data_IF_717656137437
#
_entry.id   IF_717656137437
#
_cell.length_a   1.000
_cell.length_b   1.000
_cell.length_c   1.000
_cell.angle_alpha   90.00
_cell.angle_beta   90.00
_cell.angle_gamma   90.00
#
_symmetry.space_group_name_H-M   'P 1'
#
loop_
_entity.id
_entity.type
_entity.pdbx_description
1 polymer ?
#
# COMPACT_ATOMS: atom_id res chain seq x y z
N UNK A 1 8.16 12.57 1.32
CA UNK A 1 8.02 11.46 1.01
C UNK A 1 6.85 11.47 -0.18
N UNK A 2 7.12 10.39 -0.64
CA UNK A 2 5.74 10.48 -1.87
C UNK A 2 5.20 9.16 -1.58
N UNK A 3 4.22 8.89 -1.56
CA UNK A 3 3.33 7.49 -1.54
C UNK A 3 2.40 7.07 -2.76
N UNK A 4 2.51 5.77 -2.83
CA UNK A 4 1.26 5.09 -4.16
C UNK A 4 0.45 4.66 -3.43
N UNK A 5 -0.85 5.09 -3.02
CA UNK A 5 -1.68 4.06 -2.53
C UNK A 5 -2.55 3.53 -3.48
N UNK A 6 -2.22 2.15 -3.98
CA UNK A 6 -2.93 1.16 -4.55
C UNK A 6 -4.40 0.69 -3.65
N UNK A 7 -5.31 0.96 -4.71
CA UNK A 7 -6.96 0.80 -4.17
C UNK A 7 -7.25 1.95 -3.82
N UNK A 8 -6.49 3.19 -3.25
CA UNK A 8 -6.52 4.55 -2.58
C UNK A 8 -7.86 5.19 -2.69
N UNK A 9 -8.58 4.63 -3.71
CA UNK A 9 -9.98 4.99 -3.93
C UNK A 9 -11.09 3.67 -3.40
N UNK A 10 -10.74 3.11 -3.16
CA UNK A 10 -11.75 2.02 -2.48
C UNK A 10 -12.25 2.06 -1.06
N UNK A 11 -13.46 1.41 -0.52
CA UNK A 11 -13.50 1.62 1.13
C UNK A 11 -12.55 1.91 1.80
N UNK A 12 -11.26 1.08 2.26
CA UNK A 12 -10.49 1.34 3.35
C UNK A 12 -9.29 2.16 2.58
N UNK A 13 -9.58 2.52 1.29
CA UNK A 13 -8.32 3.35 1.02
C UNK A 13 -8.38 4.53 1.27
N UNK A 14 -9.84 5.26 0.94
CA UNK A 14 -10.42 6.34 1.08
C UNK A 14 -9.79 6.77 2.56
N UNK A 15 -9.80 6.04 3.46
CA UNK A 15 -9.87 6.20 5.02
C UNK A 15 -8.05 6.60 5.38
N UNK A 16 -7.25 6.16 4.60
CA UNK A 16 -5.88 5.39 4.69
C UNK A 16 -5.54 6.72 4.10
N UNK A 17 -6.05 6.95 2.92
CA UNK A 17 -5.07 8.40 2.17
C UNK A 17 -5.76 9.79 3.08
N UNK A 18 -7.25 9.45 3.56
CA UNK A 18 -7.44 10.55 4.26
C UNK A 18 -6.44 10.89 5.56
N UNK A 19 -5.71 10.12 6.22
CA UNK A 19 -5.17 10.06 7.17
C UNK A 19 -3.74 10.37 6.82
N UNK A 20 -3.26 9.93 5.77
CA UNK A 20 -2.02 10.39 5.16
C UNK A 20 -1.82 11.71 4.98
N UNK A 21 -3.02 12.08 4.43
CA UNK A 21 -2.91 13.36 4.26
C UNK A 21 -2.50 14.45 5.10
N UNK A 22 -2.95 13.96 6.13
CA UNK A 22 -2.93 14.95 7.96
C UNK A 22 -1.35 14.61 8.20
N UNK A 23 -0.53 14.07 7.44
CA UNK A 23 1.13 13.81 8.01
C UNK A 23 1.50 14.82 7.22
N UNK A 24 2.64 15.87 8.18
CA UNK A 24 3.33 16.42 7.51
C UNK A 24 4.17 16.33 6.46
N UNK A 25 5.39 15.76 6.63
CA UNK A 25 6.21 14.40 6.02
C UNK A 25 5.50 14.26 4.46
N UNK A 26 3.89 13.75 4.33
CA UNK A 26 4.38 13.39 2.77
C UNK A 26 3.92 14.82 2.31
N UNK A 27 4.95 14.86 0.89
CA UNK A 27 5.03 15.88 0.05
C UNK A 27 3.91 15.55 -0.90
N UNK A 28 3.98 14.39 -1.71
CA UNK A 28 2.71 13.92 -2.58
C UNK A 28 2.16 12.28 -2.49
N UNK A 29 0.89 12.45 -2.65
CA UNK A 29 0.24 11.26 -2.46
C UNK A 29 -0.93 11.06 -4.03
N UNK A 30 -0.14 9.61 -4.30
CA UNK A 30 -0.99 9.27 -5.89
C UNK A 30 -1.85 8.20 -5.14
N UNK A 31 -3.11 8.47 -5.65
CA UNK A 31 -4.03 7.32 -5.93
C UNK A 31 -4.33 6.47 -6.80
N UNK A 32 -3.99 5.28 -6.88
CA UNK A 32 -4.13 4.50 -8.52
C UNK A 32 -5.14 3.74 -7.64
N UNK A 33 -6.14 3.50 -8.73
CA UNK A 33 -7.03 2.03 -8.67
C UNK A 33 -7.61 1.73 -9.59
N UNK A 34 -7.92 0.79 -10.44
CA UNK A 34 -8.67 -0.18 -11.71
C UNK A 34 -9.73 1.20 -11.84
N UNK A 35 -10.59 1.58 -11.17
CA UNK A 35 -11.43 2.76 -11.87
C UNK A 35 -10.85 4.14 -11.85
N UNK A 36 -10.27 4.44 -12.99
CA UNK A 36 -9.20 6.05 -13.03
C UNK A 36 -10.42 6.86 -12.62
N UNK A 37 -11.49 7.24 -13.54
CA UNK A 37 -12.61 7.52 -12.62
C UNK A 37 -12.91 8.25 -11.01
N UNK A 38 -12.71 6.93 -10.37
CA UNK A 38 -13.49 6.69 -8.82
C UNK A 38 -11.20 7.45 -8.14
N UNK A 39 -10.51 7.08 -8.89
CA UNK A 39 -9.21 7.57 -8.94
C UNK A 39 -9.30 9.31 -8.15
N UNK A 40 -9.54 10.25 -9.80
CA UNK A 40 -9.36 11.08 -10.01
C UNK A 40 -10.61 11.89 -9.09
N UNK A 41 -11.91 11.36 -9.31
CA UNK A 41 -12.70 12.31 -8.16
C UNK A 41 -12.14 12.16 -6.86
N UNK A 42 -11.87 11.06 -6.64
CA UNK A 42 -11.58 11.09 -4.81
C UNK A 42 -10.48 12.46 -4.33
N UNK A 43 -9.50 12.08 -5.39
CA UNK A 43 -8.21 13.04 -5.26
C UNK A 43 -9.03 14.31 -5.40
N UNK A 44 -9.63 14.89 -6.21
CA UNK A 44 -10.39 15.84 -6.27
C UNK A 44 -10.69 17.03 -5.32
N UNK A 45 -11.01 15.85 -4.23
CA UNK A 45 -11.42 16.55 -2.38
C UNK A 45 -10.26 17.08 -1.77
N UNK A 46 -9.12 17.18 -2.49
CA UNK A 46 -7.55 17.31 -1.48
C UNK A 46 -6.99 18.74 -2.75
N UNK A 47 -5.85 18.88 -1.73
CA UNK A 47 -4.98 20.03 -3.07
C UNK A 47 -4.16 19.48 -3.79
N UNK A 48 -3.26 20.01 -4.52
CA UNK A 48 -2.21 19.54 -5.47
C UNK A 48 -1.65 18.76 -5.17
N UNK A 49 -1.19 18.49 -3.65
CA UNK A 49 -0.45 17.38 -3.15
C UNK A 49 -1.28 15.34 -3.53
N UNK A 50 -2.55 15.61 -3.87
CA UNK A 50 -3.20 14.55 -4.15
C UNK A 50 -3.92 14.08 -5.91
N UNK A 51 -3.39 13.28 -6.02
CA UNK A 51 -3.38 13.23 -7.47
C UNK A 51 -4.03 11.50 -7.66
N UNK A 52 -4.94 12.02 -8.75
CA UNK A 52 -5.62 10.32 -8.81
C UNK A 52 -5.15 9.47 -10.64
N UNK A 53 -5.44 8.80 -10.73
CA UNK A 53 -5.06 8.00 -11.64
C UNK A 53 -5.45 6.42 -11.47
N UNK A 54 -5.74 5.79 -13.24
CA UNK A 54 -5.98 4.94 -13.13
C UNK A 54 -4.97 3.43 -13.49
N UNK A 55 -4.60 2.38 -12.21
CA UNK A 55 -3.75 1.71 -12.42
C UNK A 55 -4.26 0.04 -12.72
N UNK A 56 -3.97 -0.55 -13.67
CA UNK A 56 -4.16 -2.34 -13.42
C UNK A 56 -3.00 -2.91 -13.02
N UNK A 57 -2.75 -3.00 -11.32
CA UNK A 57 -2.37 -3.96 -10.34
C UNK A 57 -1.71 -5.35 -11.27
N UNK A 58 -2.81 -6.21 -12.17
CA UNK A 58 -2.09 -7.16 -13.04
C UNK A 58 -1.06 -6.58 -14.56
N UNK A 59 -0.83 -5.38 -14.58
CA UNK A 59 -0.02 -4.81 -15.25
C UNK A 59 1.18 -5.02 -14.80
N UNK A 60 2.13 -5.83 -14.32
CA UNK A 60 3.42 -5.94 -13.41
C UNK A 60 4.58 -5.08 -13.78
N UNK A 61 4.59 -4.78 -14.98
CA UNK A 61 5.56 -3.51 -15.12
C UNK A 61 5.55 -2.23 -14.89
N UNK A 62 4.11 -2.46 -15.50
CA UNK A 62 3.39 -0.62 -15.13
C UNK A 62 3.29 -0.24 -13.78
N UNK A 63 3.03 -1.90 -12.74
CA UNK A 63 3.01 -1.32 -11.68
C UNK A 63 4.11 -1.21 -10.72
N UNK A 64 5.23 -1.34 -11.29
CA UNK A 64 6.97 -1.11 -11.05
C UNK A 64 7.27 0.63 -11.14
N UNK A 65 6.99 0.40 -12.73
CA UNK A 65 7.03 1.91 -12.87
C UNK A 65 6.48 2.59 -11.97
N UNK A 66 5.54 2.63 -11.51
CA UNK A 66 4.87 3.74 -10.55
C UNK A 66 5.54 3.92 -9.09
N UNK A 67 5.60 2.08 -9.20
CA UNK A 67 6.91 2.11 -7.52
C UNK A 67 7.82 2.82 -7.81
N UNK A 68 8.88 2.76 -9.00
CA UNK A 68 10.00 3.72 -8.80
C UNK A 68 9.85 5.03 -8.93
N UNK A 69 8.43 6.01 -8.49
CA UNK A 69 8.56 7.14 -8.27
C UNK A 69 8.32 7.89 -7.47
N UNK A 70 8.02 6.60 -6.26
CA UNK A 70 7.55 7.14 -4.77
C UNK A 70 8.43 6.62 -4.10
N UNK A 71 8.59 6.77 -2.46
CA UNK A 71 9.55 5.59 -1.14
C UNK A 71 8.34 5.12 -0.73
N UNK A 72 7.15 5.07 -0.69
CA UNK A 72 6.50 4.09 -0.51
C UNK A 72 5.22 3.79 -0.81
N UNK A 73 4.47 2.33 -0.66
CA UNK A 73 3.73 1.87 -1.25
C UNK A 73 2.27 1.28 0.11
N UNK A 74 1.60 1.97 0.03
CA UNK A 74 0.51 1.91 0.73
C UNK A 74 -0.84 0.46 0.09
N UNK A 75 -1.23 -0.16 0.26
CA UNK A 75 -1.59 -1.44 -0.17
C UNK A 75 -2.89 -1.77 0.26
N UNK A 76 -4.19 -1.17 -0.36
CA UNK A 76 -5.55 -1.60 0.59
C UNK A 76 -6.23 -2.19 -0.53
N UNK A 77 -5.66 -2.92 -1.94
CA UNK A 77 -6.21 -3.58 -2.44
C UNK A 77 -6.48 -4.84 -2.56
N UNK A 78 -7.87 -5.18 -2.67
CA UNK A 78 -8.34 -6.78 -2.07
C UNK A 78 -8.66 -7.38 -3.78
N UNK A 79 -8.49 -8.44 -3.44
CA UNK A 79 -8.58 -9.51 -2.65
C UNK A 79 -7.11 -9.81 -2.21
N UNK A 80 -6.68 -10.01 -0.95
CA UNK A 80 -5.15 -9.99 -0.58
C UNK A 80 -4.82 -10.63 -0.60
N UNK A 81 -5.39 -12.61 -1.25
CA UNK A 81 -4.67 -13.79 -1.12
C UNK A 81 -4.80 -13.89 -2.78
N UNK A 82 -5.25 -12.80 -3.67
CA UNK A 82 -4.45 -13.19 -4.89
C UNK A 82 -3.74 -11.72 -5.24
N UNK A 83 -3.72 -10.92 -4.78
CA UNK A 83 -2.89 -9.65 -5.26
C UNK A 83 -1.33 -9.25 -3.83
N UNK A 84 -1.71 -9.23 -2.83
CA UNK A 84 -0.80 -9.13 -1.97
C UNK A 84 0.50 -9.41 -2.11
N UNK A 85 0.74 -10.25 -2.28
CA UNK A 85 2.34 -11.14 -2.59
C UNK A 85 2.47 -10.76 -3.82
N UNK A 86 2.05 -10.92 -5.54
CA UNK A 86 2.95 -9.59 -6.65
C UNK A 86 3.19 -8.57 -6.02
N UNK A 87 2.33 -7.87 -5.33
CA UNK A 87 2.33 -6.32 -5.26
C UNK A 87 3.67 -6.25 -4.49
N UNK A 88 3.87 -7.11 -3.23
CA UNK A 88 4.90 -6.94 -2.29
C UNK A 88 6.38 -7.44 -3.14
N UNK A 89 6.21 -8.83 -3.81
CA UNK A 89 7.23 -8.61 -5.02
C UNK A 89 7.96 -7.60 -5.79
N UNK A 90 7.26 -7.06 -6.03
CA UNK A 90 7.32 -5.82 -7.56
C UNK A 90 8.05 -4.65 -6.40
N UNK A 91 7.37 -4.19 -4.83
CA UNK A 91 7.74 -3.04 -4.14
C UNK A 91 9.13 -3.58 -3.53
N UNK A 92 9.78 -5.36 -3.69
CA UNK A 92 11.28 -5.55 -3.23
C UNK A 92 11.84 -5.04 -4.28
N UNK A 93 11.79 -5.64 -5.75
CA UNK A 93 11.99 -5.46 -7.09
C UNK A 93 12.61 -3.86 -7.15
N UNK A 94 11.70 -2.97 -6.72
CA UNK A 94 11.98 -1.48 -6.84
C UNK A 94 12.34 -1.12 -5.82
N UNK A 95 13.09 -1.74 -4.60
CA UNK A 95 13.43 -1.13 -3.47
C UNK A 95 12.65 -0.16 -2.59
N UNK A 96 11.19 0.00 -3.04
CA UNK A 96 10.15 0.65 -2.94
C UNK A 96 9.43 0.07 -1.18
N UNK A 97 9.50 1.13 -0.30
CA UNK A 97 9.08 0.71 1.24
C UNK A 97 7.58 0.10 0.80
N UNK A 98 7.23 -0.55 1.62
CA UNK A 98 5.52 -0.88 1.81
C UNK A 98 4.90 -1.47 2.96
N UNK A 99 3.48 -1.26 3.00
CA UNK A 99 2.72 -1.79 3.93
C UNK A 99 1.26 -1.82 3.62
N UNK A 100 0.73 -3.13 3.82
CA UNK A 100 -0.56 -3.31 3.97
C UNK A 100 -1.23 -3.17 4.93
N UNK A 101 -2.66 -3.90 4.24
CA UNK A 101 -3.70 -3.98 5.65
C UNK A 101 -4.35 -5.63 5.62
N UNK A 102 -3.54 -6.42 4.75
CA UNK A 102 -4.13 -7.83 4.53
C UNK A 102 -4.62 -8.64 5.82
N UNK A 103 -5.35 -9.17 5.80
CA UNK A 103 -6.27 -9.81 7.02
C UNK A 103 -5.84 -11.34 6.58
N UNK A 104 -6.09 -12.05 5.54
CA UNK A 104 -5.50 -13.16 4.78
C UNK A 104 -3.92 -13.99 5.56
N UNK A 105 -4.36 -15.12 6.26
CA UNK A 105 -3.10 -15.85 6.69
C UNK A 105 -2.67 -16.21 5.71
N UNK A 106 -3.08 -17.22 4.70
CA UNK A 106 -1.94 -17.68 3.52
C UNK A 106 -1.12 -16.30 2.70
N UNK A 107 -1.04 -15.54 2.38
CA UNK A 107 -0.84 -14.69 1.67
C UNK A 107 0.11 -14.18 2.40
N UNK A 108 -0.45 -13.84 3.94
CA UNK A 108 0.85 -13.46 5.05
C UNK A 108 1.68 -14.24 5.34
N UNK A 109 2.04 -15.31 5.00
CA UNK A 109 2.97 -16.38 5.54
C UNK A 109 3.95 -16.53 4.51
N UNK A 110 3.49 -16.93 3.09
CA UNK A 110 4.14 -16.46 1.95
C UNK A 110 4.67 -14.85 1.88
N UNK A 111 4.22 -13.97 2.11
CA UNK A 111 5.19 -12.81 2.26
C UNK A 111 6.26 -13.09 3.50
N UNK A 112 5.79 -13.56 4.61
CA UNK A 112 6.95 -12.83 5.44
C UNK A 112 8.21 -13.95 5.15
N UNK A 113 8.04 -14.99 4.07
CA UNK A 113 9.32 -15.68 3.74
C UNK A 113 9.98 -15.17 2.70
N UNK A 114 9.45 -13.83 2.49
CA UNK A 114 10.34 -12.76 1.36
C UNK A 114 11.57 -12.43 2.45
N UNK A 115 11.62 -12.12 3.73
CA UNK A 115 12.41 -10.91 4.59
C UNK A 115 13.52 -11.11 4.08
N UNK A 116 14.17 -11.95 3.71
CA UNK A 116 15.57 -11.77 3.21
C UNK A 116 15.97 -11.38 1.79
N UNK A 117 14.79 -11.63 1.36
CA UNK A 117 14.79 -10.15 -0.08
C UNK A 117 14.68 -8.88 -0.28
N UNK A 118 13.55 -9.03 1.05
CA UNK A 118 13.44 -7.62 1.21
C UNK A 118 14.91 -6.57 1.73
N UNK A 119 15.39 -7.24 2.97
CA UNK A 119 16.41 -7.18 3.47
C UNK A 119 17.34 -6.53 2.86
N UNK A 120 18.03 -7.08 1.41
CA UNK A 120 18.88 -7.07 0.50
C UNK A 120 18.08 -5.82 -0.17
N UNK A 121 17.40 -5.86 -0.56
CA UNK A 121 17.06 -4.44 -0.92
C UNK A 121 16.89 -3.82 -0.38
N UNK A 122 16.92 -3.54 0.93
CA UNK A 122 17.45 -2.29 2.07
C UNK A 122 15.73 -1.67 1.90
N UNK A 123 14.53 -2.46 1.97
CA UNK A 123 13.17 -1.74 2.22
C UNK A 123 12.30 -2.44 3.40
N UNK A 124 12.01 -1.69 3.94
CA UNK A 124 10.80 -2.62 4.84
C UNK A 124 9.34 -2.78 4.88
N UNK A 125 9.19 -3.78 4.91
CA UNK A 125 7.37 -3.99 4.36
C UNK A 125 6.88 -4.33 5.73
N UNK A 126 5.50 -3.45 6.08
CA UNK A 126 4.72 -3.97 6.71
C UNK A 126 3.67 -4.55 6.86
N UNK A 127 3.25 -5.80 7.49
CA UNK A 127 2.03 -6.59 6.50
C UNK A 127 0.90 -6.48 7.87
N UNK A 128 -0.51 -6.29 7.47
CA UNK A 128 -1.47 -6.41 8.07
C UNK A 128 -1.81 -5.13 9.44
N UNK A 129 -1.50 -4.23 8.90
CA UNK A 129 -1.18 -2.84 9.67
C UNK A 129 -2.38 -2.03 9.54
N UNK A 130 -3.64 -3.05 10.04
CA UNK A 130 -5.14 -2.49 10.47
C UNK A 130 -5.37 -3.10 11.91
N UNK A 131 -7.13 -3.15 11.87
CA UNK A 131 -7.40 -3.07 13.40
C UNK A 131 -7.21 -4.41 13.23
N UNK A 132 -8.12 -5.70 12.50
CA UNK A 132 -7.20 -6.75 12.47
C UNK A 132 -7.01 -7.42 11.47
N UNK A 133 -5.56 -8.14 11.35
CA UNK A 133 -4.53 -7.90 12.13
C UNK A 133 -3.91 -6.51 12.76
N UNK A 134 -2.90 -5.92 13.79
CA UNK A 134 -2.69 -5.20 13.58
C UNK A 134 -2.64 -4.21 15.38
N UNK A 135 -3.97 -3.80 15.48
CA UNK A 135 -4.24 -2.91 16.74
C UNK A 135 -4.64 -3.90 17.55
N UNK A 136 -5.12 -4.92 17.19
CA UNK A 136 -5.36 -6.07 18.14
C UNK A 136 -4.29 -6.84 18.18
N UNK A 137 -3.61 -7.30 17.96
CA UNK A 137 -1.85 -8.05 18.21
C UNK A 137 -1.31 -7.02 19.70
N UNK A 138 -1.11 -5.72 19.08
CA UNK A 138 -0.57 -4.51 20.16
C UNK A 138 -1.29 -4.81 20.93
N UNK A 139 -2.62 -4.36 21.05
CA UNK A 139 -3.38 -4.54 22.39
C UNK A 139 -3.13 -6.31 23.52
N UNK A 140 -3.46 -7.00 22.56
CA UNK A 140 -3.28 -8.35 23.31
C UNK A 140 -1.68 -8.50 23.83
N UNK A 141 -0.42 -7.66 23.29
CA UNK A 141 1.11 -7.71 23.73
C UNK A 141 0.72 -6.96 24.96
N UNK A 142 0.29 -5.62 24.81
CA UNK A 142 0.09 -4.94 26.14
C UNK A 142 -0.63 -5.29 27.44
N UNK A 143 -1.00 -6.29 27.28
CA UNK A 143 -2.20 -6.82 28.40
C UNK A 143 -1.23 -8.16 29.00
N UNK A 144 -0.19 -8.52 28.33
CA UNK A 144 0.47 -9.65 28.87
C UNK A 144 1.51 -9.21 29.36
#
# INVERSE_FOLDING_TARGET
MKILALGGSGGMGRYAVRSLYNVKQIDKIYIADVNALSAVEFASNFDTRVEGFGLDITNYELLKMEMLKVDLVVNTTGPFFKYAEPILRAAIETSTHYFDICDDWEPTEKMLQMNEEAKKANMTAILGLGASPGLTNILARMAM
#
